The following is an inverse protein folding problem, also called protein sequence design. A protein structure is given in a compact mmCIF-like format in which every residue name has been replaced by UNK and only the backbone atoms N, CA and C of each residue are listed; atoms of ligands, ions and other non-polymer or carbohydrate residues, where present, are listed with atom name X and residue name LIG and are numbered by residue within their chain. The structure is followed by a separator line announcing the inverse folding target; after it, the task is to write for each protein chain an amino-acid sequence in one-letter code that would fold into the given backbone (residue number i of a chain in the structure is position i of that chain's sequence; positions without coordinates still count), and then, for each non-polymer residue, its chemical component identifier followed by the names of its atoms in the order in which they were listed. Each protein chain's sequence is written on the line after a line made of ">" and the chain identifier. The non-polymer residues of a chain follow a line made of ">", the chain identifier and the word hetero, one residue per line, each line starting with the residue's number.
data_IF_707182611707
#
_entry.id   IF_707182611707
#
_cell.length_a   1.000
_cell.length_b   1.000
_cell.length_c   1.000
_cell.angle_alpha   90.00
_cell.angle_beta   90.00
_cell.angle_gamma   90.00
#
_symmetry.space_group_name_H-M   'P 1'
#
loop_
_entity.id
_entity.type
_entity.pdbx_description
1 polymer ?
#
# COMPACT_ATOMS: atom_id res chain seq x y z
N UNK A 1 3.04 -85.77 17.88
CA UNK A 1 1.15 -86.43 18.13
C UNK A 1 0.71 -87.38 18.62
N UNK A 2 0.00 -86.95 19.79
CA UNK A 2 -0.73 -88.37 20.41
C UNK A 2 -1.85 -88.83 19.68
N UNK A 3 -1.38 -90.45 19.43
CA UNK A 3 -2.12 -91.41 18.94
C UNK A 3 -3.38 -91.00 19.65
N UNK A 4 -4.98 -90.98 19.11
CA UNK A 4 -6.14 -90.42 19.76
C UNK A 4 -6.22 -92.41 20.78
N UNK A 5 -6.58 -91.98 22.01
CA UNK A 5 -6.61 -93.68 22.58
C UNK A 5 -8.11 -94.52 22.21
N UNK A 6 -8.85 -93.66 21.45
CA UNK A 6 -9.86 -94.41 20.32
C UNK A 6 -9.03 -94.86 19.30
N UNK A 7 -8.23 -94.91 18.50
CA UNK A 7 -7.59 -95.30 17.36
C UNK A 7 -6.61 -96.68 18.15
N UNK A 8 -6.16 -96.42 18.94
CA UNK A 8 -5.07 -97.41 19.90
C UNK A 8 -6.41 -98.45 19.92
N UNK A 9 -7.71 -97.90 21.02
CA UNK A 9 -7.95 -99.30 21.01
C UNK A 9 -8.91 -100.20 19.79
N UNK A 10 -9.06 -99.19 19.01
CA UNK A 10 -9.47 -99.83 17.71
C UNK A 10 -8.01 -100.76 17.11
N UNK A 11 -6.98 -100.38 17.21
CA UNK A 11 -5.89 -101.18 16.64
C UNK A 11 -5.56 -102.92 17.79
N UNK A 12 -6.12 -102.59 18.96
CA UNK A 12 -6.18 -103.69 20.20
C UNK A 12 -7.39 -104.76 19.89
N UNK A 13 -8.31 -104.35 19.41
CA UNK A 13 -9.39 -105.06 18.84
C UNK A 13 -9.19 -105.95 17.58
N UNK A 14 -8.89 -105.01 16.89
CA UNK A 14 -8.13 -106.10 15.62
C UNK A 14 -7.15 -107.24 15.54
N UNK A 15 -6.02 -106.62 16.85
CA UNK A 15 -5.06 -107.96 17.77
C UNK A 15 -5.91 -108.87 18.01
N UNK A 16 -7.07 -108.67 18.56
CA UNK A 16 -7.64 -109.68 19.71
C UNK A 16 -9.04 -110.27 18.55
N UNK A 17 -9.21 -110.12 17.41
CA UNK A 17 -10.58 -110.42 16.75
C UNK A 17 -10.30 -111.63 15.92
N UNK A 18 -8.67 -111.73 15.84
CA UNK A 18 -8.32 -113.36 14.63
C UNK A 18 -8.63 -114.41 16.01
N UNK A 19 -9.54 -115.21 15.63
CA UNK A 19 -9.03 -116.81 16.59
C UNK A 19 -7.83 -117.10 16.70
N UNK A 20 -6.72 -116.82 15.64
CA UNK A 20 -5.52 -116.92 15.31
C UNK A 20 -4.96 -115.53 15.74
N UNK A 21 -4.47 -115.25 16.76
CA UNK A 21 -4.01 -113.67 17.15
C UNK A 21 -2.68 -113.69 16.92
N UNK A 22 -2.05 -113.67 15.52
CA UNK A 22 -0.83 -113.71 15.27
C UNK A 22 0.14 -112.45 16.58
N UNK A 23 1.12 -113.31 17.24
CA UNK A 23 1.77 -112.42 18.48
C UNK A 23 2.86 -111.87 17.82
N UNK A 24 2.91 -111.22 16.09
CA UNK A 24 3.62 -110.75 15.48
C UNK A 24 2.87 -109.01 15.47
N UNK A 25 3.96 -107.93 15.30
CA UNK A 25 3.77 -106.89 14.21
C UNK A 25 5.04 -106.82 13.64
N UNK A 26 4.83 -105.82 12.37
CA UNK A 26 5.33 -105.53 11.58
C UNK A 26 5.94 -104.08 11.57
N UNK A 27 6.89 -103.41 11.64
CA UNK A 27 6.76 -102.41 11.46
C UNK A 27 6.99 -101.67 9.95
N UNK A 28 6.20 -100.68 9.81
CA UNK A 28 6.14 -99.95 8.55
C UNK A 28 7.29 -98.32 8.20
N UNK A 29 8.07 -99.10 8.51
CA UNK A 29 9.30 -98.08 9.09
C UNK A 29 10.93 -99.27 8.37
N UNK A 30 11.02 -99.97 9.33
CA UNK A 30 12.07 -100.94 9.53
C UNK A 30 12.00 -102.20 8.68
N UNK A 31 10.72 -102.70 8.59
CA UNK A 31 10.05 -104.00 8.06
C UNK A 31 10.38 -105.01 8.90
N UNK A 32 10.64 -104.56 10.10
CA UNK A 32 11.32 -106.21 11.16
C UNK A 32 10.35 -106.43 11.82
N UNK A 33 9.76 -107.54 12.28
CA UNK A 33 9.04 -108.18 12.86
C UNK A 33 8.80 -107.89 14.58
N UNK A 34 8.66 -107.68 15.24
CA UNK A 34 8.41 -107.43 16.49
C UNK A 34 6.86 -108.49 16.74
N UNK A 35 7.85 -109.37 18.08
CA UNK A 35 6.93 -110.41 18.85
C UNK A 35 6.25 -109.60 19.84
N UNK A 36 4.77 -109.93 20.34
CA UNK A 36 4.37 -109.65 21.40
C UNK A 36 3.64 -110.77 22.53
N UNK A 37 3.94 -110.88 23.38
CA UNK A 37 2.75 -111.52 24.67
C UNK A 37 1.76 -111.05 24.20
N UNK A 38 0.72 -112.09 23.95
CA UNK A 38 -0.62 -111.52 23.59
C UNK A 38 -1.56 -111.49 25.35
N UNK A 39 -0.73 -112.03 26.25
CA UNK A 39 -0.85 -111.45 28.11
C UNK A 39 -0.94 -110.59 27.90
N UNK A 40 0.05 -109.70 27.28
CA UNK A 40 0.64 -108.44 27.92
C UNK A 40 -0.12 -107.23 27.20
N UNK A 41 -0.95 -107.44 26.15
CA UNK A 41 -1.66 -107.11 25.50
C UNK A 41 -3.21 -106.70 26.21
N UNK A 42 -3.51 -108.37 26.55
CA UNK A 42 -4.63 -108.10 27.08
C UNK A 42 -4.94 -107.43 28.87
N UNK A 43 -3.72 -107.22 29.35
CA UNK A 43 -3.54 -106.34 30.17
C UNK A 43 -3.57 -105.22 30.27
N UNK A 44 -3.17 -105.16 29.08
CA UNK A 44 -2.83 -103.07 28.35
C UNK A 44 -4.58 -102.50 28.28
N UNK A 45 -5.03 -103.20 27.54
CA UNK A 45 -6.17 -103.35 27.09
C UNK A 45 -7.38 -103.19 28.07
N UNK A 46 -7.70 -104.24 29.12
CA UNK A 46 -8.29 -103.93 30.30
C UNK A 46 -7.69 -102.39 31.32
N UNK A 47 -6.36 -102.46 31.45
CA UNK A 47 -6.20 -101.20 32.05
C UNK A 47 -6.57 -99.86 31.57
N UNK A 48 -6.68 -99.75 30.02
CA UNK A 48 -6.95 -98.98 29.28
C UNK A 48 -9.00 -98.48 29.24
N UNK A 49 -9.54 -100.00 29.94
CA UNK A 49 -10.72 -99.27 30.26
C UNK A 49 -11.58 -98.80 31.35
N UNK A 50 -10.36 -99.34 32.36
CA UNK A 50 -9.83 -99.29 33.34
C UNK A 50 -9.44 -97.51 34.21
N UNK A 51 -8.41 -96.97 33.33
CA UNK A 51 -7.74 -95.85 33.94
C UNK A 51 -7.67 -95.21 32.65
N UNK A 52 -8.48 -94.25 31.79
CA UNK A 52 -7.95 -93.72 30.84
C UNK A 52 -7.09 -92.69 30.54
N UNK A 53 -6.24 -92.29 31.61
CA UNK A 53 -5.20 -91.12 31.60
C UNK A 53 -3.94 -91.57 32.37
N UNK A 54 -3.85 -92.75 32.17
CA UNK A 54 -2.47 -93.44 32.50
C UNK A 54 -1.15 -92.88 31.59
N UNK A 55 -0.11 -92.44 31.95
CA UNK A 55 1.18 -92.43 30.80
C UNK A 55 1.70 -93.20 29.61
N UNK A 56 1.22 -93.41 28.29
CA UNK A 56 1.83 -94.21 27.59
C UNK A 56 2.81 -94.93 27.19
N UNK A 57 3.18 -95.55 27.67
CA UNK A 57 4.61 -96.72 26.79
C UNK A 57 3.93 -97.77 27.46
N UNK A 58 3.67 -98.71 26.19
CA UNK A 58 4.24 -100.04 25.82
C UNK A 58 3.61 -100.48 24.71
N UNK A 59 3.96 -100.57 23.71
CA UNK A 59 3.71 -101.55 22.69
C UNK A 59 5.30 -101.46 22.40
N UNK A 60 6.34 -102.94 22.39
CA UNK A 60 7.71 -103.05 22.75
C UNK A 60 8.16 -102.06 21.61
N UNK A 61 9.22 -101.07 21.43
CA UNK A 61 9.40 -100.37 20.53
C UNK A 61 10.14 -101.40 18.75
N UNK A 62 9.99 -100.66 18.14
CA UNK A 62 10.46 -102.06 16.95
C UNK A 62 12.26 -102.12 17.22
N UNK A 63 12.46 -103.76 16.99
CA UNK A 63 13.47 -103.89 17.40
C UNK A 63 14.71 -103.47 16.35
N UNK A 64 13.92 -103.02 15.21
CA UNK A 64 14.95 -102.54 14.49
C UNK A 64 15.59 -101.18 14.18
N UNK A 65 14.13 -100.22 14.43
CA UNK A 65 13.94 -98.73 14.73
C UNK A 65 13.94 -98.16 15.62
N UNK A 66 13.66 -98.32 17.33
CA UNK A 66 13.12 -98.15 17.97
C UNK A 66 11.78 -97.86 18.49
N UNK A 67 11.03 -97.18 17.17
CA UNK A 67 9.88 -96.08 17.13
C UNK A 67 8.86 -97.26 17.40
N UNK A 68 7.54 -97.23 17.82
CA UNK A 68 6.60 -97.53 17.88
C UNK A 68 5.16 -96.92 16.98
N UNK A 69 5.37 -96.07 16.29
CA UNK A 69 4.64 -95.13 15.91
C UNK A 69 3.67 -95.95 14.41
N UNK A 70 4.68 -97.17 13.60
CA UNK A 70 4.87 -96.97 12.62
C UNK A 70 4.61 -98.87 12.79
N UNK A 71 3.64 -99.19 13.47
CA UNK A 71 3.41 -100.75 14.04
C UNK A 71 2.42 -101.21 13.23
N UNK A 72 2.15 -102.48 12.39
CA UNK A 72 0.80 -102.63 12.13
C UNK A 72 1.32 -104.28 12.72
N UNK A 73 -0.62 -104.66 12.89
CA UNK A 73 -0.70 -106.16 13.33
C UNK A 73 -0.41 -107.24 12.32
N UNK A 74 -0.07 -108.13 12.30
CA UNK A 74 0.25 -109.40 11.46
C UNK A 74 1.55 -109.15 11.36
N UNK A 75 2.06 -110.40 10.39
CA UNK A 75 3.36 -110.68 9.50
C UNK A 75 3.13 -110.44 8.37
N UNK A 76 3.27 -108.40 8.06
CA UNK A 76 3.29 -108.45 6.62
C UNK A 76 4.61 -108.08 6.06
N UNK A 77 4.81 -108.40 4.84
CA UNK A 77 6.12 -108.15 4.19
C UNK A 77 5.47 -106.35 3.56
N UNK A 78 5.81 -105.27 4.28
CA UNK A 78 5.83 -104.02 4.32
C UNK A 78 7.25 -102.99 3.58
N UNK A 79 7.76 -103.87 2.91
CA UNK A 79 9.33 -103.78 2.14
C UNK A 79 8.74 -102.74 0.93
N UNK A 80 7.35 -102.99 0.39
CA UNK A 80 7.30 -102.11 -1.13
C UNK A 80 6.80 -101.24 -1.05
N UNK A 81 5.88 -101.15 0.62
CA UNK A 81 5.35 -99.68 0.94
C UNK A 81 6.22 -98.64 0.93
N UNK A 82 7.01 -99.30 2.01
CA UNK A 82 8.69 -98.63 2.77
C UNK A 82 9.31 -97.52 1.64
N UNK A 83 9.35 -99.22 0.67
CA UNK A 83 10.38 -98.13 -1.13
C UNK A 83 9.31 -97.48 -1.55
N UNK A 84 8.54 -97.83 -1.66
CA UNK A 84 7.38 -96.34 -1.97
C UNK A 84 7.39 -95.21 -1.65
N UNK A 85 7.01 -95.25 -0.09
CA UNK A 85 7.49 -94.35 0.32
C UNK A 85 8.74 -93.00 0.37
N UNK A 86 9.91 -94.07 0.56
CA UNK A 86 11.17 -93.52 -0.09
C UNK A 86 11.50 -93.17 -1.07
N UNK A 87 11.20 -93.33 -2.27
CA UNK A 87 10.71 -92.96 -3.71
C UNK A 87 9.82 -91.87 -3.55
N UNK A 88 8.88 -91.84 -2.79
CA UNK A 88 7.93 -90.61 -2.54
C UNK A 88 8.42 -89.49 -1.86
N UNK A 89 9.37 -89.96 -1.06
CA UNK A 89 10.66 -88.74 -0.34
C UNK A 89 11.54 -88.01 -1.06
N UNK A 90 12.16 -89.35 -1.54
CA UNK A 90 12.85 -88.92 -2.62
C UNK A 90 12.68 -88.02 -3.43
N UNK A 91 11.65 -87.85 -4.10
CA UNK A 91 10.71 -86.97 -5.08
C UNK A 91 10.44 -85.76 -4.26
N UNK A 92 9.76 -85.84 -3.67
CA UNK A 92 9.75 -84.49 -3.01
C UNK A 92 10.89 -84.01 -2.57
N UNK A 93 12.35 -84.49 -2.36
CA UNK A 93 13.00 -83.75 -1.79
C UNK A 93 13.89 -82.73 -3.00
N UNK A 94 13.60 -83.79 -3.99
CA UNK A 94 14.42 -83.24 -5.28
C UNK A 94 13.42 -82.01 -5.86
N UNK A 95 12.61 -82.26 -5.59
CA UNK A 95 11.75 -80.77 -5.98
C UNK A 95 11.59 -79.82 -5.10
N UNK A 96 12.06 -80.11 -3.70
CA UNK A 96 11.95 -78.65 -2.65
C UNK A 96 13.05 -77.87 -3.12
N UNK A 97 14.19 -78.15 -3.63
CA UNK A 97 15.33 -77.13 -3.70
C UNK A 97 14.60 -76.55 -4.62
N UNK A 98 14.49 -77.00 -6.44
CA UNK A 98 14.25 -76.02 -7.56
C UNK A 98 12.99 -75.34 -7.08
N UNK A 99 11.81 -75.32 -6.47
CA UNK A 99 11.02 -75.07 -5.81
C UNK A 99 11.60 -73.80 -4.80
N UNK A 100 12.22 -74.09 -3.98
CA UNK A 100 12.95 -72.76 -3.69
C UNK A 100 13.86 -71.73 -3.80
N UNK A 101 14.16 -72.29 -5.32
CA UNK A 101 15.13 -71.45 -5.71
C UNK A 101 14.14 -70.22 -6.31
N UNK A 102 13.12 -70.98 -7.08
CA UNK A 102 12.25 -70.29 -7.86
C UNK A 102 11.18 -69.19 -7.15
N UNK A 103 11.02 -69.59 -5.10
CA UNK A 103 10.51 -68.52 -4.75
C UNK A 103 11.90 -67.47 -4.23
N UNK A 104 13.09 -67.83 -4.32
CA UNK A 104 13.98 -67.10 -3.90
C UNK A 104 14.13 -65.84 -5.32
N UNK A 105 13.90 -66.62 -6.33
CA UNK A 105 14.01 -65.50 -7.56
C UNK A 105 12.86 -65.09 -7.59
N UNK A 106 11.62 -65.14 -7.44
CA UNK A 106 10.87 -64.10 -7.39
C UNK A 106 11.09 -63.42 -6.30
N UNK A 107 11.42 -63.35 -5.25
CA UNK A 107 11.20 -62.62 -4.16
C UNK A 107 12.41 -61.67 -4.45
N UNK A 108 13.68 -62.14 -4.82
CA UNK A 108 14.65 -61.19 -4.87
C UNK A 108 14.16 -59.96 -6.12
N UNK A 109 13.46 -60.80 -7.18
CA UNK A 109 13.11 -59.77 -8.33
C UNK A 109 12.24 -58.84 -7.87
N UNK A 110 11.60 -59.23 -6.95
CA UNK A 110 10.13 -58.27 -6.24
C UNK A 110 10.69 -57.14 -5.10
N UNK A 111 11.79 -57.58 -4.20
CA UNK A 111 12.40 -56.31 -3.44
C UNK A 111 13.42 -55.60 -4.67
N UNK A 112 14.16 -56.42 -5.85
CA UNK A 112 14.24 -55.05 -6.59
C UNK A 112 13.84 -53.97 -7.28
N UNK A 113 12.83 -55.00 -7.59
CA UNK A 113 11.71 -53.92 -7.81
C UNK A 113 11.37 -53.03 -7.31
N UNK A 114 10.73 -53.10 -5.88
CA UNK A 114 11.07 -52.44 -4.87
C UNK A 114 11.91 -51.18 -4.31
N UNK A 115 13.11 -52.19 -4.51
CA UNK A 115 14.10 -50.70 -4.33
C UNK A 115 14.63 -50.02 -5.58
N UNK A 116 14.31 -50.54 -6.81
CA UNK A 116 14.31 -49.78 -7.98
C UNK A 116 13.55 -48.11 -8.03
N UNK A 117 11.73 -48.78 -7.55
CA UNK A 117 10.74 -47.41 -7.50
C UNK A 117 11.13 -46.73 -6.67
N UNK A 118 11.60 -46.84 -5.26
CA UNK A 118 12.17 -46.55 -4.11
C UNK A 118 13.33 -45.04 -4.42
N UNK A 119 14.15 -45.70 -5.42
CA UNK A 119 15.49 -44.68 -5.86
C UNK A 119 15.13 -43.57 -7.02
N UNK A 120 14.13 -44.72 -7.70
CA UNK A 120 13.39 -43.52 -8.80
C UNK A 120 12.87 -42.14 -8.46
N UNK A 121 11.98 -42.93 -7.41
CA UNK A 121 11.03 -41.56 -6.38
C UNK A 121 11.79 -40.53 -5.68
N UNK A 122 12.82 -41.19 -4.70
CA UNK A 122 14.17 -40.60 -4.15
C UNK A 122 14.94 -39.38 -4.92
N UNK A 123 15.35 -40.11 -6.53
CA UNK A 123 15.96 -39.00 -7.46
C UNK A 123 15.05 -38.27 -7.66
N UNK A 124 13.88 -38.18 -8.16
CA UNK A 124 12.85 -37.65 -9.16
C UNK A 124 12.32 -35.95 -7.46
N UNK A 125 12.52 -36.53 -6.70
CA UNK A 125 12.57 -35.85 -5.24
C UNK A 125 13.33 -34.83 -5.24
N UNK A 126 14.49 -35.49 -5.59
CA UNK A 126 15.81 -34.32 -5.24
C UNK A 126 15.79 -33.96 -6.73
N UNK A 127 15.80 -34.18 -7.47
CA UNK A 127 15.28 -33.27 -9.27
C UNK A 127 13.90 -32.05 -8.61
N UNK A 128 13.12 -32.40 -8.24
CA UNK A 128 12.05 -31.27 -7.71
C UNK A 128 12.54 -30.57 -6.51
N UNK A 129 13.32 -30.81 -5.54
CA UNK A 129 14.20 -29.88 -4.78
C UNK A 129 15.36 -28.57 -5.36
N UNK A 130 15.66 -29.29 -6.35
CA UNK A 130 16.85 -28.33 -7.67
C UNK A 130 16.03 -27.97 -8.50
N UNK A 131 14.66 -27.79 -8.87
CA UNK A 131 14.06 -27.01 -9.83
C UNK A 131 13.15 -25.86 -8.80
N UNK A 132 12.76 -26.39 -7.77
CA UNK A 132 12.37 -25.34 -6.56
C UNK A 132 13.20 -24.60 -6.31
N UNK A 133 14.33 -24.98 -5.90
CA UNK A 133 15.52 -23.61 -5.77
C UNK A 133 16.42 -22.88 -6.85
N UNK A 134 15.90 -23.17 -8.15
CA UNK A 134 16.45 -22.63 -9.27
C UNK A 134 15.32 -21.89 -9.54
N UNK A 135 14.08 -21.97 -9.48
CA UNK A 135 12.69 -21.14 -9.60
C UNK A 135 12.93 -20.12 -8.62
N UNK A 136 12.95 -20.19 -7.27
CA UNK A 136 13.38 -19.59 -6.63
C UNK A 136 14.42 -18.58 -6.70
N UNK A 137 15.36 -18.67 -6.61
CA UNK A 137 16.52 -18.35 -7.32
C UNK A 137 16.45 -17.02 -8.50
N UNK A 138 16.00 -17.78 -10.00
CA UNK A 138 15.60 -16.86 -10.90
C UNK A 138 14.72 -15.96 -10.34
N UNK A 139 13.31 -16.67 -9.94
CA UNK A 139 12.19 -15.33 -9.50
C UNK A 139 13.25 -14.32 -8.81
N UNK A 140 13.84 -14.67 -7.53
CA UNK A 140 14.84 -12.96 -6.85
C UNK A 140 15.44 -12.70 -8.13
N UNK A 141 16.35 -12.74 -9.13
CA UNK A 141 17.18 -12.41 -9.78
C UNK A 141 16.09 -11.27 -10.47
N UNK A 142 15.37 -11.79 -11.78
CA UNK A 142 14.11 -11.29 -12.12
C UNK A 142 13.43 -10.35 -11.71
N UNK A 143 13.18 -10.16 -10.00
CA UNK A 143 12.67 -9.36 -9.70
C UNK A 143 13.46 -8.16 -9.22
N UNK A 144 14.60 -8.42 -8.81
CA UNK A 144 15.93 -7.83 -8.80
C UNK A 144 16.30 -6.88 -9.60
N UNK A 145 16.54 -7.43 -10.97
CA UNK A 145 16.99 -6.42 -12.27
C UNK A 145 15.23 -6.00 -12.76
N UNK A 146 14.39 -6.12 -12.32
CA UNK A 146 13.08 -5.69 -12.31
C UNK A 146 12.84 -4.20 -11.87
N UNK A 147 13.05 -4.34 -10.62
CA UNK A 147 13.05 -3.26 -9.40
C UNK A 147 14.73 -1.85 -9.87
N UNK A 148 15.64 -2.78 -10.27
CA UNK A 148 16.94 -2.27 -10.69
C UNK A 148 16.53 -1.04 -11.93
N UNK A 149 15.88 -1.87 -12.85
CA UNK A 149 15.05 -1.16 -13.99
C UNK A 149 14.80 -0.12 -14.21
N UNK A 150 13.41 -0.31 -13.25
CA UNK A 150 12.23 0.89 -12.54
C UNK A 150 12.87 1.97 -12.25
N UNK A 151 13.47 1.71 -10.78
CA UNK A 151 14.49 2.69 -10.11
C UNK A 151 15.30 3.45 -11.14
N UNK A 152 16.28 3.07 -12.63
CA UNK A 152 16.85 3.97 -12.48
C UNK A 152 16.20 4.55 -14.01
N UNK A 153 15.26 4.04 -14.40
CA UNK A 153 14.04 4.51 -15.37
C UNK A 153 13.43 6.16 -14.53
N UNK A 154 13.24 5.60 -13.54
CA UNK A 154 12.76 6.87 -12.45
C UNK A 154 13.77 8.22 -12.57
N UNK A 155 15.19 7.43 -12.21
CA UNK A 155 16.39 8.56 -12.19
C UNK A 155 16.33 9.20 -13.54
N UNK A 156 15.94 9.00 -14.74
CA UNK A 156 16.19 9.07 -15.64
C UNK A 156 15.24 10.58 -16.09
N UNK A 157 14.03 10.06 -16.00
CA UNK A 157 13.20 10.93 -15.78
C UNK A 157 13.19 12.21 -15.16
N UNK A 158 13.99 12.08 -13.24
CA UNK A 158 14.57 13.11 -12.65
C UNK A 158 14.89 13.85 -13.46
N UNK A 159 16.32 13.18 -14.75
CA UNK A 159 17.33 14.44 -15.12
C UNK A 159 16.67 14.89 -16.17
N UNK A 160 15.84 14.05 -16.88
CA UNK A 160 15.18 14.38 -18.38
C UNK A 160 14.25 16.23 -17.53
N UNK A 161 13.55 15.67 -16.54
CA UNK A 161 12.82 17.12 -16.65
C UNK A 161 13.27 18.01 -15.58
N UNK A 162 14.55 17.87 -15.58
CA UNK A 162 15.20 18.82 -14.77
C UNK A 162 14.98 20.20 -15.05
N UNK A 163 15.58 21.25 -14.80
CA UNK A 163 15.79 22.45 -15.26
C UNK A 163 16.91 22.49 -15.61
N UNK A 164 17.69 23.37 -16.69
CA UNK A 164 18.47 23.25 -17.65
C UNK A 164 20.15 23.56 -16.99
N UNK A 165 19.55 25.02 -15.70
CA UNK A 165 20.90 25.37 -15.28
C UNK A 165 20.80 24.22 -13.41
N UNK A 166 19.73 23.43 -14.12
CA UNK A 166 20.31 22.33 -12.78
C UNK A 166 20.63 21.10 -13.14
N UNK A 167 20.76 20.86 -14.64
CA UNK A 167 21.23 20.02 -14.63
C UNK A 167 22.42 19.93 -15.35
N UNK A 168 22.65 21.40 -15.98
CA UNK A 168 24.35 21.50 -16.18
C UNK A 168 25.16 21.53 -14.59
N UNK A 169 24.83 21.94 -13.36
CA UNK A 169 25.64 21.76 -12.72
C UNK A 169 25.41 20.41 -11.70
N UNK A 170 24.69 19.94 -12.29
CA UNK A 170 24.23 18.19 -11.86
C UNK A 170 25.50 17.69 -12.86
N UNK A 171 25.46 17.88 -14.51
CA UNK A 171 26.42 16.92 -15.00
C UNK A 171 27.66 17.61 -15.19
N UNK A 172 28.53 18.89 -14.69
CA UNK A 172 29.39 19.58 -14.26
C UNK A 172 30.32 18.46 -13.20
N UNK A 173 31.86 18.12 -13.49
CA UNK A 173 32.48 17.69 -12.52
C UNK A 173 32.85 18.41 -11.65
N UNK A 174 33.16 17.94 -10.31
CA UNK A 174 33.43 19.00 -8.97
C UNK A 174 34.40 17.93 -8.36
N UNK A 175 35.53 18.67 -7.94
CA UNK A 175 36.58 17.53 -7.25
C UNK A 175 36.28 17.13 -5.93
N UNK A 176 34.95 17.42 -5.49
CA UNK A 176 34.77 16.72 -4.17
C UNK A 176 34.02 15.62 -3.95
N UNK A 177 33.26 15.57 -5.77
CA UNK A 177 32.24 14.42 -6.06
C UNK A 177 32.86 13.48 -7.03
N UNK A 178 31.86 12.18 -7.03
CA UNK A 178 32.67 11.47 -8.11
C UNK A 178 32.64 11.90 -9.35
N UNK A 179 33.25 11.23 -10.13
CA UNK A 179 33.74 11.56 -12.03
C UNK A 179 32.21 10.58 -12.41
N UNK A 180 32.23 11.87 -13.46
CA UNK A 180 30.85 11.58 -14.18
C UNK A 180 31.16 11.82 -15.51
N UNK A 181 30.62 10.57 -16.05
CA UNK A 181 30.49 10.82 -17.99
C UNK A 181 29.10 11.20 -17.92
N UNK A 182 28.75 11.92 -19.22
CA UNK A 182 27.21 12.10 -19.79
C UNK A 182 27.65 12.31 -20.82
N UNK A 183 26.34 12.06 -21.47
CA UNK A 183 26.19 12.20 -23.09
C UNK A 183 25.68 13.67 -23.77
N UNK A 184 26.55 14.34 -24.81
CA UNK A 184 26.10 15.60 -25.16
C UNK A 184 25.39 15.77 -26.07
N UNK A 185 25.40 14.74 -27.25
CA UNK A 185 24.61 14.68 -27.78
C UNK A 185 23.11 14.13 -28.20
N UNK A 186 22.15 14.94 -28.21
CA UNK A 186 20.78 14.54 -28.23
C UNK A 186 20.29 13.91 -28.73
N UNK A 187 20.41 13.33 -29.96
CA UNK A 187 19.94 11.97 -30.71
C UNK A 187 20.26 10.83 -29.13
N UNK A 188 21.52 10.86 -28.94
CA UNK A 188 21.73 9.46 -28.07
C UNK A 188 21.35 9.65 -26.68
N UNK A 189 20.76 10.65 -26.29
CA UNK A 189 20.18 11.40 -24.77
C UNK A 189 18.53 10.48 -25.44
N UNK A 190 18.10 10.56 -26.71
CA UNK A 190 16.77 10.37 -27.20
C UNK A 190 16.52 8.96 -26.91
N UNK A 191 17.50 8.35 -27.51
CA UNK A 191 18.11 6.71 -27.28
C UNK A 191 17.72 6.29 -26.31
N UNK A 192 18.58 6.56 -25.06
CA UNK A 192 18.88 6.46 -23.67
C UNK A 192 17.72 6.76 -23.14
N UNK A 193 16.82 7.87 -23.01
CA UNK A 193 15.89 7.71 -22.39
C UNK A 193 14.55 6.69 -23.21
N UNK A 194 14.65 6.48 -24.04
CA UNK A 194 13.34 5.54 -24.09
C UNK A 194 13.34 4.26 -23.72
N UNK A 195 15.10 3.47 -23.75
CA UNK A 195 15.77 2.35 -23.29
C UNK A 195 17.67 2.50 -23.33
N UNK A 196 16.87 2.52 -22.02
CA UNK A 196 18.67 2.55 -21.72
C UNK A 196 19.32 1.50 -21.49
N UNK A 197 19.19 0.09 -21.42
CA UNK A 197 19.74 -1.02 -21.70
C UNK A 197 20.19 -1.43 -23.33
N UNK A 198 19.07 -1.17 -24.05
CA UNK A 198 19.13 -1.36 -25.44
C UNK A 198 20.16 -0.31 -26.07
N UNK A 199 20.15 0.63 -25.38
CA UNK A 199 21.16 1.76 -25.70
C UNK A 199 22.57 1.23 -25.47
N UNK A 200 22.73 1.14 -24.11
CA UNK A 200 24.07 0.18 -23.42
C UNK A 200 24.82 -1.07 -24.44
N UNK A 201 23.75 -2.17 -24.62
CA UNK A 201 23.75 -2.69 -25.41
C UNK A 201 24.60 -2.39 -27.27
N UNK A 202 23.45 -1.20 -27.70
CA UNK A 202 24.31 -1.21 -28.99
C UNK A 202 25.40 -0.24 -28.61
N UNK A 203 25.77 0.33 -27.68
CA UNK A 203 27.07 0.66 -27.34
C UNK A 203 28.30 -0.48 -26.85
N UNK A 204 27.52 -1.67 -27.48
CA UNK A 204 28.88 -2.68 -27.27
C UNK A 204 29.25 -2.81 -25.70
N UNK A 205 28.22 -2.34 -24.28
CA UNK A 205 28.70 -2.72 -23.30
C UNK A 205 30.10 -1.51 -23.06
N UNK A 206 30.19 -0.84 -23.37
CA UNK A 206 30.93 0.38 -22.86
C UNK A 206 30.58 1.66 -22.47
N UNK A 207 30.40 2.08 -21.59
CA UNK A 207 30.94 1.56 -20.57
C UNK A 207 29.76 0.85 -20.07
N UNK A 208 29.93 -0.73 -19.02
CA UNK A 208 29.70 -1.45 -19.12
C UNK A 208 27.89 -1.02 -17.84
N UNK A 209 27.13 -2.01 -18.13
CA UNK A 209 26.10 -1.48 -17.22
C UNK A 209 25.69 -0.63 -16.24
N UNK A 210 26.22 -1.48 -14.87
CA UNK A 210 26.49 -1.10 -13.63
C UNK A 210 27.20 -0.29 -13.55
N UNK A 211 28.14 0.41 -14.04
CA UNK A 211 28.86 1.68 -14.43
C UNK A 211 27.62 2.53 -14.72
N UNK A 212 26.94 2.80 -15.95
CA UNK A 212 25.83 3.50 -16.20
C UNK A 212 24.84 3.48 -15.50
N UNK A 213 24.46 2.77 -14.59
CA UNK A 213 23.25 2.44 -13.50
C UNK A 213 23.60 3.48 -12.61
N UNK A 214 25.45 3.20 -11.65
CA UNK A 214 25.97 3.84 -10.96
C UNK A 214 25.70 5.38 -11.35
N UNK A 215 26.21 5.62 -12.48
CA UNK A 215 26.40 7.09 -12.81
C UNK A 215 24.76 7.70 -13.11
N UNK A 216 23.64 7.10 -13.65
CA UNK A 216 22.41 7.79 -13.73
C UNK A 216 22.05 8.02 -12.54
N UNK A 217 22.10 7.07 -11.48
CA UNK A 217 22.07 7.27 -9.76
C UNK A 217 22.52 8.67 -9.55
N UNK A 218 23.57 9.19 -9.74
CA UNK A 218 24.29 9.59 -9.22
C UNK A 218 23.98 11.39 -9.97
N UNK A 219 24.02 11.36 -10.84
CA UNK A 219 23.70 12.70 -11.21
C UNK A 219 21.90 12.85 -10.66
N UNK A 220 21.26 11.47 -11.08
CA UNK A 220 19.95 12.21 -10.22
C UNK A 220 20.30 12.67 -8.92
N UNK A 221 20.88 12.13 -7.76
CA UNK A 221 20.99 12.54 -6.33
C UNK A 221 21.73 13.92 -6.62
N UNK A 222 22.38 14.60 -7.57
CA UNK A 222 22.90 15.84 -7.77
C UNK A 222 22.30 16.94 -8.77
N UNK A 223 20.97 16.25 -8.99
CA UNK A 223 20.19 17.53 -9.68
C UNK A 223 19.16 17.43 -8.32
N UNK A 224 18.43 16.52 -7.34
CA UNK A 224 17.74 16.80 -6.44
C UNK A 224 18.72 17.32 -5.15
N UNK A 225 19.82 17.16 -4.72
CA UNK A 225 20.30 17.69 -3.84
C UNK A 225 20.35 19.59 -4.23
N UNK A 226 20.21 20.15 -5.76
CA UNK A 226 20.33 20.74 -5.91
C UNK A 226 19.12 21.93 -5.62
N UNK A 227 18.12 21.33 -6.76
CA UNK A 227 16.83 21.52 -6.38
C UNK A 227 16.35 21.64 -4.70
N UNK A 228 16.65 20.86 -4.11
CA UNK A 228 16.64 20.82 -2.73
C UNK A 228 17.16 21.73 -2.14
N UNK A 229 18.55 22.47 -2.07
CA UNK A 229 19.10 23.25 -1.76
C UNK A 229 18.47 24.50 -2.32
N UNK A 230 18.13 24.84 -3.23
CA UNK A 230 17.71 26.04 -4.06
C UNK A 230 16.09 26.42 -3.48
N UNK A 231 15.29 25.38 -3.36
CA UNK A 231 14.06 24.99 -2.54
C UNK A 231 14.11 25.84 -1.33
N UNK A 232 15.28 25.21 -0.01
CA UNK A 232 15.55 25.79 1.28
C UNK A 232 15.75 27.28 1.32
N UNK A 233 16.53 27.62 0.07
CA UNK A 233 17.21 29.46 0.04
C UNK A 233 15.75 30.08 0.03
N UNK A 234 15.20 29.36 -1.18
CA UNK A 234 13.55 30.39 -1.47
C UNK A 234 12.59 30.51 -0.38
N UNK A 235 12.75 29.09 0.35
CA UNK A 235 11.80 29.00 1.79
C UNK A 235 12.62 29.79 3.04
N UNK A 236 13.59 30.39 2.97
CA UNK A 236 14.09 31.15 4.14
C UNK A 236 13.94 32.61 3.69
N UNK A 237 14.04 32.56 2.19
CA UNK A 237 13.84 33.92 2.26
C UNK A 237 12.00 34.38 2.32
N UNK A 238 11.44 33.39 1.90
CA UNK A 238 9.81 33.83 2.47
C UNK A 238 9.97 33.73 3.45
N UNK A 239 10.11 32.66 4.70
CA UNK A 239 9.96 33.05 5.93
C UNK A 239 10.39 34.34 6.42
N UNK A 240 11.70 35.01 6.35
CA UNK A 240 12.12 36.03 6.30
C UNK A 240 11.20 37.26 6.24
N UNK A 241 10.69 37.15 4.88
CA UNK A 241 9.49 38.12 4.70
C UNK A 241 8.34 37.95 5.49
N UNK A 242 7.77 36.82 5.65
CA UNK A 242 6.73 36.98 6.30
C UNK A 242 6.85 37.22 7.89
N UNK A 243 7.91 36.97 8.66
CA UNK A 243 7.73 37.19 9.62
C UNK A 243 8.40 39.32 9.91
N UNK A 244 8.86 39.72 8.50
CA UNK A 244 8.81 40.95 8.81
C UNK A 244 7.81 41.91 8.10
N UNK A 245 6.91 41.06 7.43
CA UNK A 245 5.45 41.90 8.11
C UNK A 245 4.66 41.45 8.66
N UNK A 246 4.79 40.33 9.64
CA UNK A 246 3.89 40.24 10.88
C UNK A 246 4.08 41.16 11.61
N UNK A 247 6.11 41.68 11.90
CA UNK A 247 6.26 42.47 12.78
C UNK A 247 6.14 43.47 12.67
N UNK A 248 6.06 43.98 10.85
CA UNK A 248 5.21 45.61 10.63
C UNK A 248 3.84 45.56 11.02
N UNK A 249 3.45 44.71 10.94
CA UNK A 249 1.69 44.50 11.82
C UNK A 249 1.56 44.89 12.62
N UNK A 250 2.18 44.19 13.71
CA UNK A 250 2.94 44.45 15.08
C UNK A 250 2.89 45.52 15.68
N UNK A 251 3.68 46.31 14.92
CA UNK A 251 4.23 47.61 15.52
C UNK A 251 3.11 48.29 15.39
N UNK A 252 2.27 48.39 14.13
CA UNK A 252 1.51 49.29 13.89
C UNK A 252 0.59 48.86 14.96
N UNK A 253 -0.31 47.77 14.97
CA UNK A 253 -1.19 47.51 16.36
C UNK A 253 -0.64 48.52 17.54
N UNK A 254 0.39 48.35 17.81
CA UNK A 254 1.33 48.62 19.16
C UNK A 254 1.04 50.06 19.39
N UNK A 255 1.88 50.87 17.78
CA UNK A 255 1.53 52.66 17.65
C UNK A 255 -0.17 52.88 17.93
N UNK A 256 -0.94 52.36 17.07
CA UNK A 256 -2.48 52.64 17.27
C UNK A 256 -3.15 52.61 18.75
N UNK A 257 -2.42 51.76 19.68
CA UNK A 257 -2.86 50.84 20.70
C UNK A 257 -2.08 52.61 21.72
N UNK A 258 -1.44 52.48 21.47
CA UNK A 258 -0.49 53.53 22.14
C UNK A 258 -1.34 55.15 21.69
N UNK A 259 -1.43 55.33 20.27
CA UNK A 259 -2.17 56.80 20.13
C UNK A 259 -3.75 56.57 20.94
N UNK A 260 -4.20 55.59 20.87
CA UNK A 260 -5.76 55.35 21.63
C UNK A 260 -5.65 55.91 23.35
N UNK A 261 -4.69 55.60 23.48
CA UNK A 261 -4.14 55.65 25.16
C UNK A 261 -3.82 57.91 25.40
N UNK A 262 -2.98 57.81 24.41
CA UNK A 262 -2.35 59.11 24.38
C UNK A 262 -4.00 60.17 23.66
N UNK A 263 -4.67 59.80 23.37
CA UNK A 263 -5.90 60.76 22.78
C UNK A 263 -6.57 61.28 23.63
N UNK A 264 -6.62 60.53 24.75
CA UNK A 264 -7.14 61.65 25.87
C UNK A 264 -6.78 63.01 26.57
N UNK A 265 -5.00 62.64 26.76
CA UNK A 265 -4.11 63.27 27.05
C UNK A 265 -4.12 64.65 26.06
N UNK A 266 -4.06 64.60 24.81
CA UNK A 266 -4.07 64.96 23.24
C UNK A 266 -5.00 66.43 23.68
N UNK A 267 -6.25 65.68 23.67
CA UNK A 267 -7.34 66.41 23.72
C UNK A 267 -7.34 67.23 24.80
N UNK A 268 -7.24 66.91 26.15
CA UNK A 268 -7.00 68.07 27.30
C UNK A 268 -6.26 68.69 26.89
N UNK A 269 -4.83 68.46 26.65
CA UNK A 269 -4.02 69.66 26.28
C UNK A 269 -4.49 70.80 24.73
N UNK A 270 -5.45 70.05 23.62
CA UNK A 270 -5.66 70.78 23.37
C UNK A 270 -6.72 71.77 23.66
N UNK A 271 -8.04 71.44 24.38
CA UNK A 271 -8.66 72.19 25.20
C UNK A 271 -8.15 73.25 25.69
N UNK A 272 -6.94 72.95 26.66
CA UNK A 272 -6.47 73.78 27.37
C UNK A 272 -5.55 75.26 26.98
N UNK A 273 -4.67 74.82 25.61
CA UNK A 273 -4.25 75.72 24.67
C UNK A 273 -4.99 76.42 23.96
N UNK A 274 -6.31 75.83 23.50
CA UNK A 274 -7.39 76.90 22.95
C UNK A 274 -7.96 77.77 24.08
N UNK A 275 -7.91 77.34 25.28
CA UNK A 275 -8.63 78.15 26.35
C UNK A 275 -7.88 79.52 26.63
N UNK A 276 -6.72 79.33 26.53
CA UNK A 276 -5.01 80.05 26.70
C UNK A 276 -5.28 80.66 25.72
N UNK A 277 -5.37 80.41 24.32
CA UNK A 277 -5.31 81.52 23.52
C UNK A 277 -6.34 82.24 23.75
N UNK A 278 -7.65 81.63 23.35
CA UNK A 278 -9.16 82.36 23.58
C UNK A 278 -8.89 83.86 24.77
N UNK A 279 -8.58 83.32 25.62
CA UNK A 279 -8.17 84.51 26.57
C UNK A 279 -7.02 85.65 26.53
N UNK A 280 -6.29 85.49 25.30
CA UNK A 280 -5.09 86.33 25.49
C UNK A 280 -6.13 86.79 23.77
N UNK A 281 -6.64 86.17 23.42
CA UNK A 281 -7.34 87.14 22.15
C UNK A 281 -8.31 87.96 22.74
N UNK A 282 -9.27 87.28 23.87
CA UNK A 282 -9.91 88.31 24.40
C UNK A 282 -9.96 89.43 25.28
N UNK A 283 -8.23 89.30 25.57
CA UNK A 283 -7.66 90.51 26.08
C UNK A 283 -7.30 91.65 25.31
N UNK A 284 -6.88 91.34 24.12
CA UNK A 284 -6.59 91.80 23.05
C UNK A 284 -7.75 92.51 21.89
N UNK A 285 -8.71 92.05 22.50
CA UNK A 285 -9.94 92.60 21.60
C UNK A 285 -10.09 94.04 22.32
N UNK A 286 -10.58 94.95 21.32
CA UNK A 286 -10.91 96.47 21.85
C UNK A 286 -12.66 96.62 21.16
N UNK A 287 -13.29 96.86 22.94
CA UNK A 287 -14.66 96.82 22.12
C UNK A 287 -14.98 97.78 21.47
N UNK A 288 -15.27 97.00 20.45
CA UNK A 288 -15.89 97.55 18.81
C UNK A 288 -16.92 97.57 19.10
N UNK A 289 -17.30 98.48 18.59
CA UNK A 289 -18.89 98.85 18.11
C UNK A 289 -20.08 98.02 17.18
N UNK A 290 -20.72 97.62 17.70
CA UNK A 290 -21.72 96.58 17.23
C UNK A 290 -21.93 97.06 15.91
N UNK A 291 -21.89 98.02 15.17
CA UNK A 291 -22.06 98.92 13.67
C UNK A 291 -21.03 98.24 12.38
N UNK A 292 -19.76 98.55 13.11
CA UNK A 292 -19.04 97.65 12.48
C UNK A 292 -18.36 96.12 12.14
N UNK A 293 -19.10 95.57 13.27
CA UNK A 293 -19.29 94.65 13.35
C UNK A 293 -20.69 93.78 12.28
N UNK A 294 -21.72 94.56 12.17
CA UNK A 294 -22.66 94.54 11.39
C UNK A 294 -22.03 93.90 9.57
N UNK A 295 -21.57 95.29 9.48
CA UNK A 295 -20.70 95.74 8.42
C UNK A 295 -19.89 95.07 7.93
N UNK A 296 -19.35 94.70 8.41
CA UNK A 296 -17.97 93.25 8.42
C UNK A 296 -18.65 91.76 8.00
N UNK A 297 -19.97 91.63 8.48
CA UNK A 297 -20.73 90.89 8.62
C UNK A 297 -21.22 90.66 7.14
N UNK A 298 -21.90 91.66 6.73
CA UNK A 298 -22.87 91.81 4.83
C UNK A 298 -21.24 91.81 4.46
N UNK A 299 -20.51 92.19 4.13
CA UNK A 299 -19.50 92.17 3.13
C UNK A 299 -19.02 91.21 3.02
N UNK A 300 -18.47 89.88 4.12
CA UNK A 300 -17.86 88.38 4.18
C UNK A 300 -19.23 87.62 3.46
N UNK A 301 -20.24 88.19 3.61
CA UNK A 301 -21.65 87.61 3.24
C UNK A 301 -21.64 87.82 1.60
N UNK A 302 -21.98 89.28 1.49
CA UNK A 302 -21.62 89.17 -0.10
C UNK A 302 -20.29 88.61 -1.14
N UNK A 303 -18.89 88.82 -0.04
CA UNK A 303 -18.14 87.61 -0.87
C UNK A 303 -18.21 86.45 -0.89
N UNK A 304 -19.34 86.10 -0.19
CA UNK A 304 -19.46 84.51 0.05
C UNK A 304 -20.64 84.38 -1.42
N UNK A 305 -21.29 85.06 -1.34
CA UNK A 305 -22.59 84.94 -2.58
C UNK A 305 -21.79 85.01 -3.80
N UNK A 306 -21.10 86.02 -3.89
CA UNK A 306 -20.03 86.39 -5.35
C UNK A 306 -19.26 85.26 -4.97
N UNK A 307 -18.23 84.11 -4.51
CA UNK A 307 -17.47 83.47 -4.81
C UNK A 307 -18.46 82.36 -5.04
N UNK A 308 -19.61 81.81 -4.92
CA UNK A 308 -20.19 80.95 -4.95
C UNK A 308 -21.18 80.68 -6.13
N UNK A 309 -21.48 81.98 -6.60
CA UNK A 309 -22.09 82.63 -8.15
C UNK A 309 -20.84 82.29 -9.07
N UNK A 310 -19.88 82.65 -8.80
CA UNK A 310 -18.49 81.97 -9.68
C UNK A 310 -18.12 81.21 -10.22
N UNK A 311 -18.74 80.00 -9.26
CA UNK A 311 -18.08 78.40 -8.58
C UNK A 311 -19.55 77.58 -9.79
N UNK A 312 -20.63 78.63 -9.72
CA UNK A 312 -21.97 77.92 -10.19
C UNK A 312 -21.81 78.01 -11.71
N UNK A 313 -21.31 79.96 -12.21
CA UNK A 313 -20.89 80.07 -13.35
C UNK A 313 -19.66 79.00 -14.43
N UNK A 314 -19.00 78.66 -13.47
CA UNK A 314 -17.69 77.90 -13.95
C UNK A 314 -18.26 76.47 -14.08
N UNK A 315 -19.50 75.81 -13.36
CA UNK A 315 -19.82 74.68 -13.43
C UNK A 315 -20.86 74.36 -14.49
N UNK A 316 -21.16 75.66 -15.06
CA UNK A 316 -22.18 75.60 -16.43
C UNK A 316 -21.92 75.65 -17.51
N UNK A 317 -20.64 76.32 -17.09
CA UNK A 317 -19.44 76.67 -18.51
C UNK A 317 -18.90 74.99 -18.89
N UNK A 318 -18.80 74.59 -18.01
CA UNK A 318 -18.03 72.84 -17.68
C UNK A 318 -19.22 71.81 -18.46
N UNK A 319 -20.57 72.38 -18.16
CA UNK A 319 -21.26 71.39 -18.58
C UNK A 319 -21.69 71.74 -20.11
N UNK A 320 -21.90 72.73 -20.54
CA UNK A 320 -21.59 73.13 -21.90
C UNK A 320 -20.85 72.49 -22.39
N UNK A 321 -19.60 72.80 -22.09
CA UNK A 321 -18.16 72.12 -22.92
C UNK A 321 -18.41 70.81 -22.71
N UNK A 322 -18.69 70.15 -21.83
CA UNK A 322 -19.18 68.46 -21.74
C UNK A 322 -19.88 67.90 -22.91
N UNK A 323 -20.88 68.44 -22.95
CA UNK A 323 -22.17 68.28 -24.13
C UNK A 323 -21.88 68.37 -25.34
N UNK A 324 -20.98 69.61 -25.84
CA UNK A 324 -20.30 69.87 -26.95
C UNK A 324 -19.84 68.59 -27.76
N UNK A 325 -18.36 68.35 -26.27
CA UNK A 325 -17.44 67.26 -26.87
C UNK A 325 -17.87 65.82 -27.21
N UNK A 326 -18.71 65.37 -26.16
CA UNK A 326 -20.15 64.26 -26.70
C UNK A 326 -20.65 64.35 -27.90
N UNK A 327 -21.45 65.22 -28.13
CA UNK A 327 -21.67 66.22 -29.70
C UNK A 327 -20.71 65.43 -30.75
N UNK A 328 -19.33 66.12 -30.31
CA UNK A 328 -18.53 66.15 -31.70
C UNK A 328 -17.78 64.59 -31.67
N UNK A 329 -17.54 64.14 -30.78
CA UNK A 329 -17.56 62.51 -30.65
C UNK A 329 -18.22 61.98 -31.59
N UNK A 330 -19.80 62.17 -31.25
CA UNK A 330 -20.79 61.14 -31.82
C UNK A 330 -21.30 61.49 -33.34
N UNK A 331 -20.75 62.97 -33.84
CA UNK A 331 -20.94 63.21 -35.58
C UNK A 331 -19.72 62.74 -35.92
N UNK A 332 -18.87 62.73 -35.27
CA UNK A 332 -17.41 61.78 -35.87
C UNK A 332 -17.92 60.36 -36.59
N UNK A 333 -18.55 59.85 -35.08
CA UNK A 333 -18.58 58.17 -35.76
C UNK A 333 -19.97 58.09 -36.44
N UNK A 334 -20.76 59.26 -36.57
CA UNK A 334 -22.09 59.04 -37.72
C UNK A 334 -21.77 60.07 -39.01
N UNK A 335 -20.56 60.32 -39.35
CA UNK A 335 -20.46 60.70 -40.41
C UNK A 335 -21.00 62.96 -40.61
N UNK A 336 -21.24 63.05 -39.40
CA UNK A 336 -22.10 64.29 -39.40
C UNK A 336 -21.65 65.25 -39.20
N UNK A 337 -22.07 66.56 -39.56
CA UNK A 337 -21.22 68.03 -39.41
C UNK A 337 -21.06 68.63 -38.09
N UNK A 338 -19.91 68.52 -37.73
CA UNK A 338 -19.84 69.32 -36.51
C UNK A 338 -20.36 70.40 -36.23
N UNK A 339 -21.01 70.99 -35.49
CA UNK A 339 -21.75 72.44 -35.39
C UNK A 339 -20.27 72.83 -34.46
N UNK A 340 -20.03 74.06 -34.64
CA UNK A 340 -19.44 75.30 -33.83
C UNK A 340 -19.50 74.96 -32.40
N UNK A 341 -18.79 75.95 -31.20
CA UNK A 341 -18.83 75.33 -30.21
C UNK A 341 -19.69 77.04 -29.78
N UNK A 342 -21.01 76.64 -29.47
CA UNK A 342 -21.71 77.92 -28.95
C UNK A 342 -21.82 77.91 -27.41
N UNK A 343 -21.53 78.91 -26.50
CA UNK A 343 -22.19 79.11 -25.26
C UNK A 343 -23.78 79.89 -25.34
N UNK A 344 -24.60 79.21 -25.56
CA UNK A 344 -26.12 79.25 -25.05
C UNK A 344 -26.12 80.36 -24.19
N UNK A 345 -25.78 81.39 -24.41
CA UNK A 345 -26.87 82.01 -23.10
C UNK A 345 -28.30 81.72 -22.90
N UNK A 346 -28.65 81.00 -22.10
CA UNK A 346 -29.66 80.45 -22.04
C UNK A 346 -30.73 81.92 -22.29
N UNK A 347 -31.62 81.59 -23.12
CA UNK A 347 -32.71 82.19 -23.47
C UNK A 347 -33.51 82.11 -22.34
N UNK A 348 -34.23 82.47 -21.33
CA UNK A 348 -34.99 82.32 -20.25
C UNK A 348 -36.39 81.89 -21.04
N UNK A 349 -36.46 80.31 -20.79
CA UNK A 349 -37.39 79.18 -21.10
C UNK A 349 -38.60 80.27 -20.88
N UNK A 350 -39.97 80.01 -21.09
CA UNK A 350 -41.31 80.38 -21.18
C UNK A 350 -41.36 79.24 -20.62
N UNK A 351 -41.88 80.20 -19.14
CA UNK A 351 -42.36 79.54 -17.90
C UNK A 351 -43.94 78.67 -18.57
N UNK A 352 -43.79 77.74 -18.63
CA UNK A 352 -44.84 76.46 -18.69
C UNK A 352 -44.97 76.33 -17.53
N UNK A 353 -46.44 77.15 -17.52
CA UNK A 353 -47.33 77.06 -15.82
C UNK A 353 -47.73 75.71 -16.33
N UNK A 354 -47.50 74.55 -15.86
CA UNK A 354 -48.53 73.60 -15.71
C UNK A 354 -47.55 72.05 -15.04
N UNK A 355 -46.93 71.91 -14.47
CA UNK A 355 -46.56 70.93 -13.64
C UNK A 355 -47.58 70.22 -13.04
N UNK A 356 -48.11 69.41 -12.42
CA UNK A 356 -49.41 68.67 -11.71
C UNK A 356 -48.17 68.47 -10.15
N UNK A 357 -49.04 68.87 -9.30
CA UNK A 357 -48.35 69.12 -8.05
C UNK A 357 -47.81 67.44 -7.67
N UNK A 358 -46.36 67.21 -7.16
CA UNK A 358 -45.97 66.35 -6.19
C UNK A 358 -46.59 66.88 -4.96
N UNK A 359 -48.00 65.27 -4.72
CA UNK A 359 -47.56 65.26 -2.81
C UNK A 359 -46.47 65.57 -2.58
N UNK A 360 -46.37 66.40 -1.20
CA UNK A 360 -45.32 66.63 -0.04
C UNK A 360 -44.77 65.35 0.44
N UNK A 361 -44.60 64.50 -0.33
CA UNK A 361 -43.31 63.48 0.71
C UNK A 361 -41.55 64.61 0.77
N UNK A 362 -41.73 64.70 2.07
CA UNK A 362 -40.66 65.56 2.93
C UNK A 362 -39.14 64.77 1.83
N UNK A 363 -38.54 65.33 1.64
CA UNK A 363 -37.30 65.22 1.44
C UNK A 363 -36.21 64.75 2.83
N UNK A 364 -36.08 63.64 2.39
CA UNK A 364 -34.96 63.27 4.25
C UNK A 364 -34.41 64.11 4.60
N UNK A 365 -34.10 64.70 5.61
CA UNK A 365 -33.07 65.97 5.98
C UNK A 365 -31.76 65.37 5.64
N UNK A 366 -30.96 66.59 5.37
CA UNK A 366 -29.28 65.93 5.02
C UNK A 366 -28.55 64.65 6.40
N UNK A 367 -29.06 65.35 7.60
CA UNK A 367 -28.94 64.62 8.99
C UNK A 367 -29.11 63.32 8.74
N UNK A 368 -30.48 63.01 8.20
CA UNK A 368 -31.32 61.41 8.19
C UNK A 368 -30.19 60.72 7.26
N UNK A 369 -30.24 61.07 6.25
CA UNK A 369 -29.31 61.05 4.88
C UNK A 369 -27.97 60.56 5.38
N UNK A 370 -27.17 61.00 6.32
CA UNK A 370 -25.40 60.91 6.86
C UNK A 370 -25.90 59.59 7.66
N UNK A 371 -27.00 59.59 8.62
CA UNK A 371 -27.21 59.16 9.77
C UNK A 371 -27.49 57.47 8.86
N UNK A 372 -28.07 57.23 7.92
CA UNK A 372 -29.29 56.25 7.22
C UNK A 372 -27.11 55.97 6.48
N UNK A 373 -26.48 56.45 6.02
CA UNK A 373 -24.91 55.89 5.67
C UNK A 373 -24.61 55.35 6.52
N UNK A 374 -24.20 55.68 8.03
CA UNK A 374 -23.44 55.57 9.37
C UNK A 374 -23.80 54.72 9.85
N UNK A 375 -25.74 54.19 9.65
CA UNK A 375 -25.69 53.19 10.21
C UNK A 375 -25.92 51.95 9.46
N UNK A 376 -25.47 51.84 7.42
CA UNK A 376 -25.53 51.20 6.49
C UNK A 376 -23.56 50.75 6.70
N UNK A 377 -23.09 51.80 7.19
CA UNK A 377 -21.34 51.23 7.08
C UNK A 377 -21.41 50.85 8.75
N UNK A 378 -22.07 50.64 10.00
CA UNK A 378 -22.44 50.41 11.18
C UNK A 378 -22.70 48.60 11.20
N UNK A 379 -23.82 48.57 9.78
CA UNK A 379 -24.05 46.96 9.42
C UNK A 379 -23.13 46.66 8.64
N UNK A 380 -21.98 47.22 8.06
CA UNK A 380 -20.99 45.99 7.68
C UNK A 380 -19.83 46.29 8.10
N UNK A 381 -19.91 46.45 9.39
CA UNK A 381 -18.63 45.90 10.34
C UNK A 381 -19.12 44.96 11.26
N UNK A 382 -20.02 44.53 11.31
CA UNK A 382 -20.27 43.44 12.26
C UNK A 382 -19.56 42.33 11.93
N UNK A 383 -18.95 41.75 10.94
CA UNK A 383 -18.21 40.49 11.46
C UNK A 383 -16.73 40.83 12.26
N UNK A 384 -16.67 40.77 12.93
CA UNK A 384 -15.45 40.45 14.18
C UNK A 384 -14.70 40.04 13.26
N UNK A 385 -13.40 40.54 13.34
CA UNK A 385 -12.14 39.65 12.82
C UNK A 385 -11.83 38.17 12.70
N UNK A 386 -12.18 37.84 13.97
CA UNK A 386 -12.36 36.30 14.45
C UNK A 386 -13.52 35.38 13.94
N UNK A 387 -14.37 36.27 13.64
CA UNK A 387 -15.92 35.56 12.35
C UNK A 387 -15.44 35.44 10.93
N UNK A 388 -14.64 36.34 10.16
CA UNK A 388 -14.25 36.46 9.09
C UNK A 388 -13.01 34.59 9.14
N UNK A 389 -12.30 34.84 10.01
CA UNK A 389 -11.45 33.85 10.01
C UNK A 389 -11.99 32.55 9.86
N UNK A 390 -12.72 32.48 10.70
CA UNK A 390 -13.68 31.01 10.67
C UNK A 390 -14.45 30.82 9.71
N UNK A 391 -14.71 31.51 9.25
CA UNK A 391 -15.58 31.17 7.63
C UNK A 391 -14.93 30.77 6.59
N UNK A 392 -13.52 31.56 6.80
CA UNK A 392 -12.33 30.87 5.55
C UNK A 392 -12.10 29.71 5.72
N UNK A 393 -11.68 29.08 7.08
CA UNK A 393 -11.25 27.63 7.52
C UNK A 393 -12.46 26.69 7.54
N UNK A 394 -13.70 27.24 7.30
CA UNK A 394 -14.78 26.25 6.80
C UNK A 394 -14.93 26.24 5.26
N UNK A 395 -14.68 27.23 4.84
CA UNK A 395 -14.49 27.16 2.97
C UNK A 395 -13.33 26.23 2.67
N UNK A 396 -11.85 25.95 3.03
CA UNK A 396 -11.12 25.53 2.65
C UNK A 396 -11.57 23.82 3.29
N UNK A 397 -12.32 23.40 4.58
CA UNK A 397 -12.75 22.05 4.76
C UNK A 397 -13.26 21.81 3.90
N UNK A 398 -14.04 22.50 3.27
CA UNK A 398 -15.43 21.96 2.11
C UNK A 398 -14.65 21.41 0.79
N UNK A 399 -13.58 22.51 0.61
CA UNK A 399 -13.06 22.29 -0.48
C UNK A 399 -11.87 20.72 -0.91
N UNK A 400 -11.18 20.53 0.50
CA UNK A 400 -10.34 19.34 0.43
C UNK A 400 -11.64 17.77 0.68
N UNK A 401 -12.82 18.22 1.19
CA UNK A 401 -13.63 16.68 1.40
C UNK A 401 -13.89 16.93 -0.22
N UNK A 402 -14.42 17.63 -1.25
CA UNK A 402 -14.75 17.43 -2.26
C UNK A 402 -13.72 17.24 -3.29
N UNK A 403 -12.28 17.14 -2.87
CA UNK A 403 -11.30 16.88 -3.66
C UNK A 403 -10.83 15.18 -3.34
N UNK A 404 -11.35 14.82 -2.34
CA UNK A 404 -11.37 13.69 -1.41
C UNK A 404 -12.59 12.48 -1.67
N UNK A 405 -13.70 13.53 -2.29
CA UNK A 405 -14.60 12.46 -3.32
C UNK A 405 -14.63 12.01 -4.57
#
# INVERSE_FOLDING_TARGET
>A
MAADADELVVLLDRLLLSEYATPYLTCGHCNSINFIDVTAIKGIRNDLRSRPHAPYECLPPCVGCSRTIFLQPGVASLAAEIEQKTKQEDTFDKKRTPAAIDIQRVARGFLGRMEARRLRQAKLEWERKIFRAAACIQRRIRGIEARTRYRIEQCIAVIMNAHKAVYTFATTNHPTKPRIFWYDNLDELAVFRADYREFVRRTGNRPPLWRVEMNVREVARRVLARENALVARIQSAWRGLTTRVAYLELKRQMGWSRSRLMAYAVRIQRLARMHTDRRRRNQLLPTRDRTEILQDYFTVHEEKARVAHARHLQQSLMATYRAHVQHKRGAKLVGSSIEPFRVYKDRPCPVNNQRPHPTTAKSPSAFRVAKSKLDAMARRQSDSFPARLRRQMQYDTCENDRIAS
#
